data_IF_936896010938
#
_entry.id   IF_936896010938
#
_cell.length_a   1.000
_cell.length_b   1.000
_cell.length_c   1.000
_cell.angle_alpha   90.00
_cell.angle_beta   90.00
_cell.angle_gamma   90.00
#
_symmetry.space_group_name_H-M   'P 1'
#
loop_
_entity.id
_entity.type
_entity.pdbx_description
1 polymer ?
#
# COMPACT_ATOMS: atom_id res chain seq x y z
N UNK A 1 31.86 -19.04 -15.49
CA UNK A 1 32.22 -18.62 -14.17
C UNK A 1 30.98 -17.44 -13.19
N UNK A 2 29.61 -18.28 -12.89
CA UNK A 2 28.51 -17.37 -13.12
C UNK A 2 29.02 -16.73 -11.44
N UNK A 3 28.81 -15.65 -11.45
CA UNK A 3 29.54 -14.36 -10.70
C UNK A 3 28.55 -14.53 -9.66
N UNK A 4 27.87 -15.45 -8.34
CA UNK A 4 26.61 -15.53 -7.35
C UNK A 4 27.04 -14.41 -6.26
N UNK A 5 26.46 -13.46 -7.34
CA UNK A 5 26.28 -12.06 -6.33
C UNK A 5 25.20 -12.07 -5.79
N UNK A 6 24.52 -11.97 -5.00
CA UNK A 6 23.18 -11.94 -4.04
C UNK A 6 22.39 -11.17 -4.41
N UNK A 7 21.16 -10.78 -4.79
CA UNK A 7 20.09 -9.75 -5.63
C UNK A 7 20.09 -8.80 -4.41
N UNK A 8 20.41 -7.53 -4.99
CA UNK A 8 19.69 -6.09 -4.11
C UNK A 8 18.41 -5.84 -4.03
N UNK A 9 17.99 -5.56 -3.22
CA UNK A 9 16.41 -4.92 -3.18
C UNK A 9 16.49 -3.28 -2.52
N UNK A 10 16.22 -1.85 -3.24
CA UNK A 10 16.49 -0.91 -2.32
C UNK A 10 15.11 -0.58 -1.95
N UNK A 11 14.46 -0.10 -0.45
CA UNK A 11 13.76 1.18 -0.75
C UNK A 11 14.54 2.70 -0.30
N UNK A 12 13.55 3.13 -1.16
CA UNK A 12 13.49 5.21 -1.27
C UNK A 12 12.59 5.46 -0.22
N UNK A 13 13.08 6.35 0.58
CA UNK A 13 12.18 7.23 1.18
C UNK A 13 12.63 8.34 1.86
N UNK A 14 11.76 9.58 2.36
CA UNK A 14 12.22 10.70 2.60
C UNK A 14 11.10 11.52 3.86
N UNK A 15 11.59 11.53 5.27
CA UNK A 15 12.71 10.48 5.70
C UNK A 15 12.62 8.89 5.45
N UNK A 16 13.40 8.59 5.59
CA UNK A 16 13.06 7.15 5.37
C UNK A 16 13.43 6.63 6.62
N UNK A 17 13.97 7.18 7.69
CA UNK A 17 13.40 6.79 9.32
C UNK A 17 12.53 6.63 9.90
N UNK A 18 12.14 5.36 10.75
CA UNK A 18 10.96 5.11 11.15
C UNK A 18 9.98 4.20 10.18
N UNK A 19 10.72 3.72 8.74
CA UNK A 19 10.03 2.96 7.77
C UNK A 19 10.27 1.13 8.10
N UNK A 20 9.62 0.61 8.45
CA UNK A 20 9.97 -1.07 8.67
C UNK A 20 10.16 -2.00 7.47
N UNK A 21 9.88 -1.35 6.57
CA UNK A 21 10.19 -2.16 5.27
C UNK A 21 11.56 -3.07 4.99
N UNK A 22 12.07 -2.65 5.58
CA UNK A 22 13.75 -3.08 5.35
C UNK A 22 13.78 -4.54 6.37
N UNK A 23 13.59 -3.75 7.48
CA UNK A 23 13.12 -5.08 8.55
C UNK A 23 12.69 -6.10 8.34
N UNK A 24 10.82 -5.88 7.65
CA UNK A 24 10.37 -6.53 7.41
C UNK A 24 10.61 -7.53 6.08
N UNK A 25 11.74 -6.87 4.94
CA UNK A 25 11.77 -7.59 3.58
C UNK A 25 13.12 -8.74 4.37
N UNK A 26 14.09 -8.20 5.53
CA UNK A 26 14.79 -8.87 5.84
C UNK A 26 14.43 -10.57 5.97
N UNK A 27 13.01 -10.42 7.32
CA UNK A 27 12.72 -11.15 7.99
C UNK A 27 12.20 -12.31 7.28
N UNK A 28 11.25 -11.53 5.99
CA UNK A 28 10.59 -12.40 4.97
C UNK A 28 11.58 -13.12 4.45
N UNK A 29 12.50 -12.49 3.91
CA UNK A 29 13.31 -13.08 2.85
C UNK A 29 14.00 -14.67 3.53
N UNK A 30 14.86 -13.70 4.94
CA UNK A 30 15.33 -15.22 5.72
C UNK A 30 14.24 -16.19 5.92
N UNK A 31 12.81 -16.16 6.19
CA UNK A 31 11.89 -16.94 6.30
C UNK A 31 11.57 -17.82 5.51
N UNK A 32 11.88 -17.70 3.86
CA UNK A 32 12.03 -17.86 2.85
C UNK A 32 13.18 -18.86 2.32
N UNK A 33 14.35 -18.63 2.93
CA UNK A 33 15.66 -18.81 3.12
C UNK A 33 16.22 -18.31 1.43
N UNK A 34 15.61 -16.89 1.14
CA UNK A 34 16.11 -16.57 -0.06
C UNK A 34 17.48 -15.35 0.54
N UNK A 35 18.93 -15.45 -0.21
CA UNK A 35 20.44 -14.74 -0.32
C UNK A 35 19.61 -13.70 -0.63
N UNK A 36 18.78 -12.31 -0.32
CA UNK A 36 18.51 -11.03 -0.89
C UNK A 36 18.68 -10.18 0.52
N UNK A 37 19.71 -9.33 -0.14
CA UNK A 37 19.73 -7.92 0.11
C UNK A 37 18.71 -6.82 0.73
N UNK A 38 18.58 -6.44 1.75
CA UNK A 38 17.96 -5.27 1.48
C UNK A 38 18.97 -3.71 1.67
N UNK A 39 18.38 -2.71 1.27
CA UNK A 39 18.86 -1.46 1.65
C UNK A 39 18.15 -0.67 1.68
N UNK A 40 17.94 0.44 2.43
CA UNK A 40 17.03 1.59 3.26
C UNK A 40 18.39 2.61 2.63
N UNK A 41 17.04 3.80 1.77
CA UNK A 41 18.11 4.86 1.28
C UNK A 41 16.99 6.55 1.90
N UNK A 42 17.77 7.41 2.60
CA UNK A 42 16.68 8.70 2.69
C UNK A 42 17.29 9.46 1.43
N UNK A 43 16.44 9.59 0.17
CA UNK A 43 16.56 10.27 -1.00
C UNK A 43 15.34 11.37 -0.89
N UNK A 44 15.56 13.01 -1.00
CA UNK A 44 14.90 14.06 -1.39
C UNK A 44 13.73 13.54 -2.40
N UNK A 45 12.69 14.19 -2.37
CA UNK A 45 12.06 13.96 -3.45
C UNK A 45 12.48 14.64 -4.88
N UNK A 46 13.03 15.84 -4.73
CA UNK A 46 13.80 16.25 -6.07
C UNK A 46 14.86 15.11 -6.98
N UNK A 47 15.54 14.28 -5.98
CA UNK A 47 15.95 13.50 -6.53
C UNK A 47 16.33 12.03 -6.70
N UNK A 48 14.33 11.34 -6.66
CA UNK A 48 14.37 10.58 -6.74
C UNK A 48 14.50 9.51 -8.34
N UNK A 49 14.10 10.78 -9.21
CA UNK A 49 14.65 9.81 -10.94
C UNK A 49 16.18 9.88 -10.73
N UNK A 50 16.74 10.29 -10.11
CA UNK A 50 18.26 10.12 -10.21
C UNK A 50 18.87 8.63 -9.36
N UNK A 51 18.18 8.22 -8.38
CA UNK A 51 18.20 7.71 -7.43
C UNK A 51 17.93 6.14 -8.37
N UNK A 52 16.64 6.33 -8.94
CA UNK A 52 16.00 5.15 -9.50
C UNK A 52 16.83 4.50 -10.87
N UNK A 53 17.39 5.80 -11.16
CA UNK A 53 18.73 6.10 -12.63
C UNK A 53 19.57 5.19 -12.09
N UNK A 54 20.59 5.64 -10.79
CA UNK A 54 21.62 4.77 -10.18
C UNK A 54 20.94 3.88 -9.68
N UNK A 55 20.10 3.53 -9.03
CA UNK A 55 19.60 1.82 -8.99
C UNK A 55 19.70 0.93 -10.24
N UNK A 56 19.30 1.29 -11.41
CA UNK A 56 19.10 0.50 -12.87
C UNK A 56 20.59 0.17 -12.80
N UNK A 57 21.75 1.42 -13.36
CA UNK A 57 22.94 1.64 -13.56
C UNK A 57 23.59 0.43 -12.63
N UNK A 58 23.65 0.48 -11.09
CA UNK A 58 24.11 -0.58 -9.86
C UNK A 58 23.70 -1.79 -9.92
N UNK A 59 22.26 -2.21 -10.91
CA UNK A 59 22.60 -3.62 -10.79
C UNK A 59 21.30 -4.29 -10.09
N UNK A 60 20.29 -3.21 -9.18
CA UNK A 60 19.70 -3.46 -8.42
C UNK A 60 18.53 -4.65 -8.78
N UNK A 61 17.82 -5.62 -8.24
CA UNK A 61 16.87 -6.58 -8.06
C UNK A 61 15.37 -5.57 -8.55
N UNK A 62 15.17 -4.71 -7.87
CA UNK A 62 13.50 -4.31 -7.17
C UNK A 62 14.44 -2.91 -6.32
N UNK A 63 13.15 -2.02 -6.52
CA UNK A 63 13.38 -1.24 -5.99
C UNK A 63 11.38 -0.91 -5.22
N UNK A 64 11.94 -0.50 -3.96
CA UNK A 64 10.13 0.07 -3.41
C UNK A 64 10.47 1.32 -3.13
N UNK A 65 9.14 2.71 -3.45
CA UNK A 65 9.38 3.60 -2.77
C UNK A 65 8.17 3.91 -2.09
N UNK A 66 8.80 4.50 -0.82
CA UNK A 66 7.86 4.89 0.29
C UNK A 66 6.90 6.01 -0.29
N UNK A 67 5.52 6.08 0.31
CA UNK A 67 4.49 7.06 0.11
C UNK A 67 4.87 8.40 -0.47
N UNK A 68 5.67 8.98 0.40
CA UNK A 68 6.06 10.15 0.21
C UNK A 68 7.15 10.21 -0.81
N UNK A 69 7.31 9.31 -1.95
CA UNK A 69 7.37 9.58 -3.19
C UNK A 69 7.54 9.25 -3.98
N UNK A 70 5.94 9.03 -4.20
CA UNK A 70 5.04 8.76 -5.05
C UNK A 70 4.30 9.22 -5.75
N UNK A 71 4.01 10.66 -4.80
CA UNK A 71 3.81 12.03 -5.44
C UNK A 71 4.90 13.30 -5.59
N UNK A 72 5.04 13.24 -7.31
CA UNK A 72 5.96 14.19 -7.35
C UNK A 72 5.26 15.97 -6.92
N UNK A 73 6.36 16.40 -6.00
CA UNK A 73 5.72 18.25 -6.46
C UNK A 73 5.11 19.11 -7.15
N UNK A 74 5.53 18.02 -8.74
CA UNK A 74 5.92 19.31 -9.73
C UNK A 74 5.29 18.59 -10.87
N UNK A 75 4.74 17.37 -10.52
CA UNK A 75 3.89 16.30 -12.10
C UNK A 75 2.74 16.04 -11.66
N UNK A 76 1.93 15.91 -12.75
CA UNK A 76 0.63 15.23 -12.62
C UNK A 76 0.26 13.72 -12.65
N UNK A 77 1.05 13.17 -13.06
CA UNK A 77 1.31 11.70 -13.21
C UNK A 77 1.84 11.19 -12.26
N UNK A 78 1.32 10.07 -11.21
CA UNK A 78 1.54 9.63 -10.57
C UNK A 78 2.83 8.77 -10.40
N UNK A 79 3.78 8.58 -10.18
CA UNK A 79 5.38 7.51 -10.18
C UNK A 79 5.18 6.46 -9.74
N UNK A 80 5.61 5.22 -10.69
CA UNK A 80 5.43 3.82 -10.17
C UNK A 80 5.67 4.03 -8.21
N UNK A 81 5.31 2.77 -7.95
CA UNK A 81 6.05 2.76 -6.24
C UNK A 81 6.70 1.69 -6.08
N UNK A 82 6.74 0.60 -7.06
CA UNK A 82 7.35 -0.49 -7.17
C UNK A 82 7.85 -1.26 -8.40
N UNK A 83 9.38 -1.40 -8.67
CA UNK A 83 9.92 -1.94 -9.56
C UNK A 83 10.86 -3.13 -9.80
N UNK A 84 10.58 -3.93 -10.49
CA UNK A 84 11.62 -5.08 -10.46
C UNK A 84 11.77 -5.58 -11.94
N UNK A 85 13.19 -6.39 -12.19
CA UNK A 85 13.34 -6.92 -13.35
C UNK A 85 12.72 -8.65 -13.46
N UNK A 86 12.21 -8.84 -14.37
CA UNK A 86 11.54 -10.31 -14.86
C UNK A 86 12.89 -10.99 -14.41
N UNK A 87 14.04 -11.19 -15.34
CA UNK A 87 15.04 -11.74 -15.56
C UNK A 87 16.42 -11.82 -15.10
N UNK A 88 17.25 -12.42 -14.84
CA UNK A 88 18.47 -11.62 -14.86
C UNK A 88 18.96 -11.34 -15.89
N UNK A 89 18.40 -11.55 -17.13
CA UNK A 89 18.98 -10.48 -18.60
C UNK A 89 18.08 -9.42 -19.03
N UNK A 90 16.39 -9.12 -18.16
CA UNK A 90 16.54 -8.25 -18.48
C UNK A 90 17.28 -6.94 -17.54
N UNK A 91 17.30 -5.68 -18.61
CA UNK A 91 17.54 -4.60 -18.31
C UNK A 91 16.75 -3.60 -18.21
N UNK A 92 15.69 -3.67 -18.16
CA UNK A 92 14.53 -3.11 -17.35
C UNK A 92 13.91 -3.10 -16.82
N UNK A 93 12.91 -1.94 -16.09
CA UNK A 93 11.96 -1.81 -14.88
C UNK A 93 10.99 -2.78 -15.72
N UNK A 94 10.42 -3.22 -14.80
CA UNK A 94 8.85 -3.26 -14.85
C UNK A 94 8.17 -2.55 -13.68
N UNK A 95 7.19 -1.88 -13.82
CA UNK A 95 6.61 -1.16 -12.77
C UNK A 95 5.33 -1.08 -12.72
N UNK A 96 4.85 -0.70 -11.28
CA UNK A 96 3.37 -0.52 -11.06
C UNK A 96 2.97 0.56 -9.67
N UNK A 97 2.21 0.97 -9.38
CA UNK A 97 1.65 1.31 -8.73
C UNK A 97 1.05 -0.14 -7.37
N UNK A 98 2.20 -0.14 -6.39
CA UNK A 98 1.75 -1.56 -5.89
C UNK A 98 0.52 -1.15 -4.35
N UNK A 99 0.21 0.07 -3.92
CA UNK A 99 -0.82 0.20 -3.37
C UNK A 99 -2.02 0.65 -3.80
N UNK A 100 -1.97 0.83 -5.25
CA UNK A 100 -3.09 0.90 -5.95
C UNK A 100 -3.90 -0.55 -6.19
N UNK A 101 -2.87 -1.34 -6.53
CA UNK A 101 -2.87 -3.09 -7.11
C UNK A 101 -3.19 -3.61 -5.98
N UNK A 102 -2.64 -3.62 -5.03
CA UNK A 102 -3.16 -4.28 -3.99
C UNK A 102 -4.56 -3.99 -3.38
N UNK A 103 -5.06 -3.03 -3.06
CA UNK A 103 -5.92 -2.55 -2.27
C UNK A 103 -7.53 -2.75 -3.60
N UNK A 104 -6.81 -2.64 -5.07
CA UNK A 104 -8.07 -3.00 -6.17
C UNK A 104 -8.22 -4.68 -5.99
N UNK A 105 -7.45 -5.35 -5.84
CA UNK A 105 -7.61 -6.78 -5.39
C UNK A 105 -7.69 -7.32 -3.89
N UNK A 106 -7.96 -6.62 -3.00
CA UNK A 106 -8.58 -6.68 -1.88
C UNK A 106 -9.96 -6.16 -1.60
N UNK A 107 -10.25 -5.30 -2.02
CA UNK A 107 -11.61 -4.39 -2.68
C UNK A 107 -12.69 -5.51 -3.48
N UNK A 108 -11.96 -6.01 -4.26
CA UNK A 108 -12.55 -6.89 -5.19
C UNK A 108 -12.83 -8.19 -4.69
N UNK A 109 -11.91 -8.83 -4.11
CA UNK A 109 -11.67 -10.13 -2.82
C UNK A 109 -12.98 -9.74 -2.11
N UNK A 110 -13.11 -8.76 -1.24
CA UNK A 110 -14.27 -8.71 -0.41
C UNK A 110 -15.61 -8.38 -1.27
N UNK A 111 -15.64 -7.94 -2.31
CA UNK A 111 -16.97 -7.96 -3.02
C UNK A 111 -17.08 -9.37 -4.16
N UNK A 112 -16.04 -10.15 -4.25
CA UNK A 112 -16.18 -11.59 -4.86
C UNK A 112 -17.41 -12.11 -4.76
N UNK A 113 -17.49 -12.31 -3.55
CA UNK A 113 -18.89 -13.54 -2.73
C UNK A 113 -19.89 -12.79 -2.58
N UNK A 114 -19.81 -11.76 -3.52
CA UNK A 114 -21.40 -10.71 -3.46
C UNK A 114 -22.13 -10.81 -4.47
N UNK A 115 -21.44 -11.47 -5.52
CA UNK A 115 -22.02 -11.42 -7.82
C UNK A 115 -22.73 -9.96 -8.37
N UNK A 116 -21.44 -9.04 -7.09
CA UNK A 116 -22.62 -7.60 -7.82
C UNK A 116 -21.30 -6.99 -7.84
N UNK A 117 -21.70 -5.59 -8.81
CA UNK A 117 -20.87 -4.71 -8.63
C UNK A 117 -20.35 -4.19 -7.15
N UNK A 118 -19.05 -3.26 -7.62
CA UNK A 118 -18.90 -3.02 -6.52
C UNK A 118 -19.67 -1.53 -6.09
N UNK A 119 -20.56 -1.34 -5.25
CA UNK A 119 -21.37 -0.77 -5.17
C UNK A 119 -20.97 1.53 -4.99
N UNK A 120 -21.93 2.06 -4.69
CA UNK A 120 -21.22 3.40 -4.37
C UNK A 120 -20.25 3.41 -3.24
N UNK A 121 -19.48 4.42 -4.15
CA UNK A 121 -18.06 4.51 -3.71
C UNK A 121 -18.44 6.22 -2.26
N UNK A 122 -18.46 6.49 -1.51
CA UNK A 122 -18.64 7.46 -0.73
C UNK A 122 -16.64 7.75 -0.21
N UNK A 123 -16.14 8.90 -0.36
CA UNK A 123 -15.11 10.05 -0.20
C UNK A 123 -15.39 10.37 0.39
N UNK A 124 -14.70 10.27 2.11
CA UNK A 124 -14.78 11.40 3.14
C UNK A 124 -13.06 12.05 3.26
N UNK A 125 -13.36 13.73 3.21
CA UNK A 125 -11.91 13.96 2.93
C UNK A 125 -11.18 14.18 1.43
N UNK A 126 -9.72 14.36 1.40
CA UNK A 126 -9.59 14.42 0.13
C UNK A 126 -8.80 13.27 -0.38
N UNK A 127 -9.80 13.09 -1.89
CA UNK A 127 -8.94 11.79 -2.10
C UNK A 127 -7.68 11.17 -2.27
N UNK A 128 -7.35 10.39 -1.92
CA UNK A 128 -5.67 10.14 -1.84
C UNK A 128 -5.79 9.43 -3.75
N UNK A 129 -4.56 10.15 -4.31
CA UNK A 129 -4.47 9.42 -5.66
C UNK A 129 -3.99 8.09 -5.69
N UNK A 130 -3.27 7.40 -4.57
CA UNK A 130 -2.61 5.80 -4.68
C UNK A 130 -3.89 5.03 -4.54
N UNK A 131 -5.26 5.93 -4.40
CA UNK A 131 -6.54 4.76 -4.40
C UNK A 131 -6.98 4.35 -6.46
N UNK A 132 -7.16 2.85 -6.11
CA UNK A 132 -7.77 2.41 -7.29
C UNK A 132 -8.98 3.15 -8.37
N UNK A 133 -8.42 3.79 -9.36
CA UNK A 133 -9.41 4.76 -10.08
C UNK A 133 -10.55 3.69 -10.99
N UNK A 134 -11.61 4.13 -10.80
CA UNK A 134 -12.68 3.33 -11.65
C UNK A 134 -13.17 1.58 -11.19
N UNK A 135 -13.26 2.05 -9.54
CA UNK A 135 -13.16 1.00 -8.74
C UNK A 135 -15.01 0.63 -8.43
N UNK A 136 -15.52 2.48 -8.60
CA UNK A 136 -17.01 1.88 -8.26
C UNK A 136 -17.96 2.50 -9.43
N UNK A 137 -19.24 2.35 -9.66
CA UNK A 137 -20.04 2.69 -10.96
C UNK A 137 -20.38 4.37 -10.25
N UNK A 138 -20.52 4.80 -8.95
CA UNK A 138 -20.74 6.01 -8.57
C UNK A 138 -20.00 6.33 -7.07
N UNK A 139 -19.70 7.49 -7.32
CA UNK A 139 -18.65 7.94 -6.58
C UNK A 139 -19.30 9.30 -5.89
N UNK A 140 -19.43 9.27 -4.88
CA UNK A 140 -19.93 10.81 -3.83
C UNK A 140 -18.95 11.39 -3.11
N UNK A 141 -18.41 12.27 -2.62
CA UNK A 141 -17.42 12.88 -2.00
C UNK A 141 -18.00 14.01 -1.26
N UNK A 142 -17.63 13.89 0.32
CA UNK A 142 -17.66 15.23 1.67
C UNK A 142 -16.24 15.63 1.69
N UNK A 143 -15.91 16.62 1.39
CA UNK A 143 -14.48 17.24 1.24
C UNK A 143 -14.30 17.91 2.81
N UNK A 144 -15.22 17.31 3.82
CA UNK A 144 -14.77 17.44 4.71
C UNK A 144 -14.69 16.14 5.68
N UNK A 145 -13.90 16.01 6.78
CA UNK A 145 -13.94 15.10 7.69
C UNK A 145 -15.49 14.68 8.93
N UNK A 146 -16.18 14.81 7.40
CA UNK A 146 -17.81 14.03 7.56
C UNK A 146 -18.65 13.72 6.83
N UNK A 147 -19.62 12.96 7.10
CA UNK A 147 -20.56 12.47 6.41
C UNK A 147 -21.94 12.49 7.40
N UNK A 148 -22.72 12.51 5.91
CA UNK A 148 -24.46 12.14 6.95
C UNK A 148 -24.70 10.89 7.07
N UNK A 149 -25.21 10.66 7.74
CA UNK A 149 -25.62 8.79 8.23
C UNK A 149 -26.62 8.31 6.95
N UNK A 150 -27.13 9.30 5.81
CA UNK A 150 -27.79 8.91 5.03
C UNK A 150 -26.69 8.99 3.09
N UNK A 151 -25.52 8.93 3.46
CA UNK A 151 -24.42 9.37 2.51
C UNK A 151 -23.62 7.82 2.73
N UNK A 152 -23.39 7.70 4.23
CA UNK A 152 -22.90 6.60 5.34
C UNK A 152 -23.24 5.13 4.38
N UNK A 153 -25.01 4.97 5.07
CA UNK A 153 -25.62 3.81 4.55
C UNK A 153 -26.12 3.69 3.02
N UNK A 154 -25.70 4.55 2.40
CA UNK A 154 -25.72 4.22 0.79
C UNK A 154 -24.80 3.41 0.56
N UNK A 155 -23.53 4.06 0.96
CA UNK A 155 -22.20 3.41 0.35
C UNK A 155 -21.76 2.27 0.75
N UNK A 156 -21.14 1.43 -0.41
CA UNK A 156 -20.84 0.12 0.17
C UNK A 156 -19.30 -0.13 -0.02
N UNK A 157 -18.59 1.25 -0.57
CA UNK A 157 -17.44 1.39 0.08
C UNK A 157 -16.96 3.00 0.08
N UNK A 158 -16.45 2.92 1.65
CA UNK A 158 -16.10 4.16 2.08
C UNK A 158 -14.62 4.23 1.85
N UNK A 159 -13.93 5.78 1.84
CA UNK A 159 -12.76 5.90 1.08
C UNK A 159 -12.37 6.79 2.06
N UNK A 160 -11.38 6.75 3.41
CA UNK A 160 -11.61 7.80 4.83
C UNK A 160 -10.16 8.30 4.81
N UNK A 161 -9.82 9.58 4.12
CA UNK A 161 -8.32 10.37 4.47
C UNK A 161 -7.86 10.94 5.21
N UNK A 162 -9.11 11.87 5.93
CA UNK A 162 -8.65 12.15 7.23
C UNK A 162 -9.25 11.85 8.27
N UNK A 163 -9.13 12.31 9.72
CA UNK A 163 -9.72 11.75 11.18
C UNK A 163 -10.83 12.09 11.18
N UNK A 164 -11.58 11.10 11.13
CA UNK A 164 -13.18 11.06 11.65
C UNK A 164 -13.50 10.64 12.82
N UNK A 165 -14.60 11.22 13.19
CA UNK A 165 -15.88 10.95 14.53
C UNK A 165 -16.33 9.77 13.93
N UNK A 166 -16.28 8.80 14.11
CA UNK A 166 -17.68 7.20 13.86
C UNK A 166 -18.30 6.68 14.97
N UNK A 167 -17.72 7.81 16.11
CA UNK A 167 -19.31 7.67 17.06
C UNK A 167 -20.61 8.12 16.36
N UNK A 168 -20.64 8.90 15.90
CA UNK A 168 -21.80 9.42 15.06
C UNK A 168 -21.83 8.54 13.54
N UNK A 169 -21.29 7.26 13.27
CA UNK A 169 -21.90 6.63 11.97
C UNK A 169 -23.35 5.34 12.40
N UNK A 170 -23.79 5.38 11.77
CA UNK A 170 -24.82 4.28 11.55
C UNK A 170 -24.56 3.01 12.24
N UNK A 171 -24.84 2.14 12.58
CA UNK A 171 -24.38 0.64 12.39
C UNK A 171 -24.20 -0.24 10.96
N UNK A 172 -23.72 -0.76 10.58
CA UNK A 172 -23.50 -0.86 9.37
C UNK A 172 -24.74 -2.15 9.42
N UNK A 173 -25.32 -2.09 8.50
CA UNK A 173 -26.70 -2.92 8.26
C UNK A 173 -26.01 -3.91 6.81
N UNK A 174 -25.35 -3.29 5.83
CA UNK A 174 -24.91 -3.97 4.93
C UNK A 174 -23.38 -4.75 4.69
N UNK A 175 -23.06 -5.44 4.08
CA UNK A 175 -21.69 -5.56 3.84
C UNK A 175 -21.06 -4.60 3.10
N UNK A 176 -20.49 -3.98 3.91
CA UNK A 176 -19.88 -2.29 3.64
C UNK A 176 -18.15 -2.63 4.09
N UNK A 177 -16.84 -2.49 3.18
CA UNK A 177 -16.01 -1.91 3.42
C UNK A 177 -15.47 -0.65 3.64
N UNK A 178 -14.48 -0.15 4.54
CA UNK A 178 -14.24 1.12 4.98
C UNK A 178 -12.79 1.01 4.34
N UNK A 179 -11.68 1.68 3.89
CA UNK A 179 -10.34 1.46 3.31
C UNK A 179 -10.10 2.90 4.15
N UNK A 180 -9.42 2.89 5.06
CA UNK A 180 -8.83 4.03 6.32
C UNK A 180 -7.32 4.32 5.54
N UNK A 181 -6.89 5.61 5.27
CA UNK A 181 -5.90 6.19 5.06
C UNK A 181 -5.49 7.73 5.89
N UNK A 182 -6.22 7.75 6.79
CA UNK A 182 -6.33 9.30 7.75
C UNK A 182 -4.09 8.86 8.18
N UNK A 183 -4.18 9.97 8.42
CA UNK A 183 -3.14 10.02 9.57
C UNK A 183 -3.08 11.80 10.29
N UNK A 184 -3.40 11.49 11.23
CA UNK A 184 -3.32 10.44 12.04
C UNK A 184 -4.23 9.31 11.82
N UNK A 185 -4.00 7.62 12.66
CA UNK A 185 -5.37 6.81 11.80
C UNK A 185 -6.39 7.00 12.97
N UNK A 186 -7.63 6.63 12.30
CA UNK A 186 -9.04 6.64 13.30
C UNK A 186 -9.28 5.35 13.99
N UNK A 187 -9.99 5.75 14.95
CA UNK A 187 -10.10 4.09 15.82
C UNK A 187 -10.75 3.06 15.02
N UNK A 188 -9.91 2.49 14.17
CA UNK A 188 -10.12 0.97 13.15
C UNK A 188 -11.10 0.08 14.50
N UNK A 189 -11.40 -0.39 15.40
CA UNK A 189 -11.82 -0.72 16.97
C UNK A 189 -13.18 -0.32 16.44
N UNK A 190 -13.60 0.94 16.94
CA UNK A 190 -14.67 1.72 16.91
C UNK A 190 -15.35 1.57 15.19
N UNK A 191 -14.98 1.53 14.39
CA UNK A 191 -15.59 1.44 12.88
C UNK A 191 -15.67 -0.16 13.13
N UNK A 192 -15.10 -0.98 12.99
CA UNK A 192 -15.13 -2.41 13.46
C UNK A 192 -16.69 -2.98 14.39
N UNK A 193 -16.72 -2.28 15.49
CA UNK A 193 -17.28 -2.68 16.58
C UNK A 193 -18.68 -2.21 15.79
N UNK A 194 -18.90 -1.24 14.90
CA UNK A 194 -20.12 -0.81 13.99
C UNK A 194 -20.69 -1.69 13.19
N UNK A 195 -19.81 -2.37 12.89
CA UNK A 195 -20.29 -4.02 11.92
C UNK A 195 -19.74 -3.65 10.77
N UNK A 196 -18.55 -2.76 10.59
CA UNK A 196 -18.24 -2.52 9.12
C UNK A 196 -16.67 -3.08 8.94
N UNK A 197 -16.62 -3.77 7.55
CA UNK A 197 -15.05 -4.40 7.20
C UNK A 197 -14.21 -3.11 7.32
N UNK A 198 -12.75 -3.42 7.58
CA UNK A 198 -11.87 -2.28 7.13
C UNK A 198 -10.68 -2.84 6.68
N UNK A 199 -9.96 -2.54 5.83
CA UNK A 199 -8.69 -1.99 5.68
C UNK A 199 -8.31 -0.70 6.24
N UNK A 200 -6.78 -1.11 6.91
CA UNK A 200 -6.44 0.38 7.58
C UNK A 200 -4.89 0.54 6.83
N UNK A 201 -4.04 0.86 7.26
CA UNK A 201 -2.77 1.59 7.12
C UNK A 201 -1.74 0.42 7.27
N UNK A 202 -1.93 -0.58 8.62
CA UNK A 202 -1.38 -1.86 9.24
C UNK A 202 -1.30 -2.92 7.75
N UNK A 203 -3.20 -2.88 7.06
CA UNK A 203 -2.84 -4.22 6.28
C UNK A 203 -2.39 -3.59 5.21
N UNK A 204 -2.77 -2.61 4.71
CA UNK A 204 -1.99 -1.93 3.62
C UNK A 204 -0.55 -2.03 3.15
N UNK A 205 0.56 -1.81 4.60
CA UNK A 205 1.94 -1.73 4.54
C UNK A 205 2.17 -3.58 4.67
N UNK A 206 1.50 -4.51 4.97
CA UNK A 206 1.63 -5.97 4.64
C UNK A 206 1.85 -6.39 3.44
N UNK A 207 0.20 -5.74 2.86
CA UNK A 207 0.07 -6.04 1.55
C UNK A 207 1.07 -5.41 0.53
N UNK A 208 1.40 -4.13 0.45
CA UNK A 208 2.86 -3.57 0.04
C UNK A 208 3.80 -4.62 -0.08
N UNK A 209 4.58 -5.00 1.12
CA UNK A 209 5.27 -5.85 1.22
C UNK A 209 5.28 -7.42 0.74
N UNK A 210 3.87 -7.74 0.73
CA UNK A 210 3.70 -9.11 -0.19
C UNK A 210 3.78 -9.21 -1.44
N UNK A 211 2.92 -8.09 -2.06
CA UNK A 211 3.48 -7.86 -3.93
C UNK A 211 4.71 -7.93 -3.82
N UNK A 212 5.23 -7.01 -3.57
CA UNK A 212 6.53 -5.89 -3.72
C UNK A 212 7.48 -7.55 -3.80
N UNK A 213 7.84 -8.62 -2.85
CA UNK A 213 8.52 -9.65 -2.41
C UNK A 213 7.70 -10.68 -3.67
N UNK A 214 6.43 -10.85 -4.27
CA UNK A 214 5.79 -11.50 -5.15
C UNK A 214 7.05 -11.11 -6.53
N UNK A 215 6.33 -9.95 -7.02
CA UNK A 215 7.11 -9.60 -8.08
C UNK A 215 8.16 -9.66 -8.22
N UNK A 216 9.32 -9.47 -6.84
CA UNK A 216 10.55 -9.39 -7.04
C UNK A 216 11.05 -11.08 -7.01
N UNK A 217 10.42 -12.10 -6.51
CA UNK A 217 11.50 -13.30 -6.03
C UNK A 217 9.94 -14.34 -7.20
N UNK A 218 9.24 -14.43 -7.14
CA UNK A 218 7.94 -15.09 -7.89
C UNK A 218 7.54 -16.07 -6.70
N UNK A 219 8.12 -15.94 -5.50
CA UNK A 219 7.69 -16.80 -4.17
C UNK A 219 6.33 -15.48 -3.31
N UNK A 220 5.68 -16.03 -2.47
CA UNK A 220 4.67 -15.16 -1.40
C UNK A 220 5.34 -15.60 -0.31
N UNK A 221 5.90 -15.26 1.02
CA UNK A 221 5.95 -15.17 2.41
C UNK A 221 4.75 -15.32 3.29
N UNK A 222 4.84 -16.23 4.39
CA UNK A 222 3.45 -15.86 5.35
C UNK A 222 3.52 -14.50 5.73
N UNK A 223 2.05 -14.20 5.93
CA UNK A 223 1.53 -12.89 6.18
C UNK A 223 1.82 -12.81 7.61
N UNK A 224 1.65 -13.37 8.33
CA UNK A 224 2.72 -13.60 9.55
C UNK A 224 3.64 -13.18 10.07
N UNK A 225 4.81 -13.23 9.14
CA UNK A 225 6.28 -13.16 9.04
C UNK A 225 6.03 -11.84 8.81
N UNK A 226 5.77 -11.08 7.83
CA UNK A 226 5.50 -9.55 7.87
C UNK A 226 5.07 -8.99 8.78
N UNK A 227 3.77 -9.53 9.53
CA UNK A 227 2.93 -8.51 10.23
C UNK A 227 3.71 -8.25 11.81
N UNK A 228 3.94 -9.33 12.63
CA UNK A 228 4.98 -9.49 13.54
C UNK A 228 6.17 -8.41 13.39
N UNK A 229 7.19 -8.64 12.27
CA UNK A 229 8.29 -8.01 12.06
C UNK A 229 7.67 -6.50 11.65
N UNK A 230 6.79 -6.11 11.38
CA UNK A 230 6.43 -4.81 11.13
C UNK A 230 6.00 -4.00 12.84
N UNK A 231 5.14 -4.91 13.25
CA UNK A 231 5.20 -4.85 15.20
C UNK A 231 6.12 -4.55 15.82
N UNK A 232 7.20 -5.64 15.87
CA UNK A 232 8.17 -5.95 16.63
C UNK A 232 9.03 -4.18 16.35
N UNK A 233 9.11 -4.00 14.97
CA UNK A 233 10.02 -2.57 14.70
C UNK A 233 8.91 -1.50 15.14
N UNK A 234 7.69 -1.47 15.11
CA UNK A 234 7.05 0.01 15.57
C UNK A 234 6.99 -0.12 17.16
N UNK A 235 7.34 -1.41 17.40
CA UNK A 235 7.16 -1.41 19.07
C UNK A 235 8.34 -0.48 20.02
N UNK A 236 9.40 -0.26 18.93
CA UNK A 236 10.94 0.38 19.77
C UNK A 236 10.83 1.86 19.53
#
# INVERSE_FOLDING_TARGET
MDGITEPVVLVLGHPIAGNPAQFALERAFESMQLRWRVISSDVPPERVEQAIAGAEVLGFRGLLLDQNLVTPVDAPDQRASLYWRGGPSESQWQTENVMATWLQAEIRKHFESLESEIGPLLWIGTPDPSFPTQIAAEESHSPIAWASTEAIKHARLIAVSETVDASQWPPCEDDTLVVDFANPENDLHQIRALGYNVLGREEARVGILLESIQRWTGKQPMVDVLTEAIEEYLAV
#
